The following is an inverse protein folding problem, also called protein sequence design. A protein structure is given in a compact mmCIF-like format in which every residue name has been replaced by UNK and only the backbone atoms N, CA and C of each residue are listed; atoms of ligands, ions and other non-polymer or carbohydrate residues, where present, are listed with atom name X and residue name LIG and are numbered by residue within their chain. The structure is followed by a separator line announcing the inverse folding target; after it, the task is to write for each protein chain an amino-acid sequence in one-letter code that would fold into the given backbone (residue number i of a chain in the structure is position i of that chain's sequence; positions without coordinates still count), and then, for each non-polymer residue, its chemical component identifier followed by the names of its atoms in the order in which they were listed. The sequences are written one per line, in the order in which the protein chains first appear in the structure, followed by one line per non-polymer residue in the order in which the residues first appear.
data_IF_689183533222
#
_entry.id   IF_689183533222
#
_cell.length_a   1.000
_cell.length_b   1.000
_cell.length_c   1.000
_cell.angle_alpha   90.00
_cell.angle_beta   90.00
_cell.angle_gamma   90.00
#
_symmetry.space_group_name_H-M   'P 1'
#
loop_
_entity.id
_entity.type
_entity.pdbx_description
1 polymer ?
#
# COMPACT_ATOMS: atom_id res chain seq x y z
N UNK A 1 17.72 -40.14 2.95
CA UNK A 1 17.72 -40.35 1.46
C UNK A 1 17.98 -39.22 1.26
N UNK A 2 19.50 -38.85 1.66
CA UNK A 2 19.80 -37.59 0.92
C UNK A 2 20.07 -36.85 -0.61
N UNK A 3 19.44 -36.25 -0.98
CA UNK A 3 19.52 -35.47 -2.29
C UNK A 3 20.73 -34.98 -2.44
N UNK A 4 21.81 -35.20 -3.24
CA UNK A 4 23.23 -34.71 -3.54
C UNK A 4 22.97 -33.38 -4.47
N UNK A 5 23.94 -32.62 -3.71
CA UNK A 5 24.27 -31.44 -4.44
C UNK A 5 25.56 -31.74 -5.25
N UNK A 6 24.83 -31.39 -6.24
CA UNK A 6 25.91 -31.78 -7.81
C UNK A 6 26.61 -30.53 -7.56
N UNK A 7 27.46 -30.38 -7.56
CA UNK A 7 29.09 -29.49 -7.30
C UNK A 7 29.34 -29.58 -8.79
N UNK A 8 28.97 -28.31 -9.55
CA UNK A 8 29.61 -28.20 -11.05
C UNK A 8 30.78 -28.20 -11.20
N UNK A 9 31.74 -29.17 -12.01
CA UNK A 9 33.51 -29.48 -11.85
C UNK A 9 34.20 -27.51 -12.12
N UNK A 10 34.82 -27.37 -11.44
CA UNK A 10 35.96 -26.01 -11.57
C UNK A 10 36.16 -26.31 -12.74
N UNK A 11 35.74 -24.62 -13.01
CA UNK A 11 36.07 -24.50 -14.64
C UNK A 11 37.82 -24.66 -14.37
N UNK A 12 38.68 -25.32 -15.36
CA UNK A 12 40.04 -25.48 -16.08
C UNK A 12 40.24 -24.60 -16.39
N UNK A 13 41.60 -23.91 -16.75
CA UNK A 13 41.68 -22.35 -16.35
C UNK A 13 41.60 -22.59 -17.98
N UNK A 14 40.74 -22.00 -18.75
CA UNK A 14 40.71 -21.80 -20.18
C UNK A 14 41.46 -20.77 -20.60
N UNK A 15 42.14 -20.87 -21.25
CA UNK A 15 43.16 -19.48 -21.98
C UNK A 15 42.58 -18.54 -22.20
N UNK A 16 43.31 -17.69 -21.99
CA UNK A 16 42.42 -16.16 -22.16
C UNK A 16 42.71 -15.71 -23.41
N UNK A 17 41.58 -15.05 -24.40
CA UNK A 17 41.55 -14.77 -25.58
C UNK A 17 41.98 -13.01 -25.44
N UNK A 18 43.07 -12.65 -25.84
CA UNK A 18 43.51 -11.22 -25.34
C UNK A 18 42.52 -10.15 -25.70
N UNK A 19 42.12 -10.20 -26.76
CA UNK A 19 41.18 -9.65 -27.91
C UNK A 19 39.63 -9.46 -27.46
N UNK A 20 39.42 -10.44 -26.49
CA UNK A 20 38.16 -10.71 -25.99
C UNK A 20 37.57 -9.78 -24.78
N UNK A 21 36.74 -9.05 -25.12
CA UNK A 21 36.41 -8.10 -23.64
C UNK A 21 34.97 -7.78 -23.26
N UNK A 22 34.80 -8.07 -22.54
CA UNK A 22 33.02 -7.51 -22.03
C UNK A 22 32.56 -6.63 -21.26
N UNK A 23 32.08 -5.82 -21.26
CA UNK A 23 31.02 -4.32 -20.84
C UNK A 23 30.18 -4.77 -20.18
N UNK A 24 29.59 -4.39 -18.80
CA UNK A 24 28.54 -4.36 -18.51
C UNK A 24 27.97 -2.78 -18.79
N UNK A 25 27.03 -2.15 -19.39
CA UNK A 25 26.59 -1.04 -20.46
C UNK A 25 26.13 0.04 -19.42
N UNK A 26 25.55 -0.34 -18.01
CA UNK A 26 24.64 0.76 -17.29
C UNK A 26 24.59 -0.07 -15.61
N UNK A 27 24.61 1.05 -14.77
CA UNK A 27 24.09 0.67 -13.51
C UNK A 27 22.55 0.52 -13.52
N UNK A 28 22.44 -0.73 -12.42
CA UNK A 28 21.22 -1.03 -12.60
C UNK A 28 20.45 -1.12 -11.43
N UNK A 29 19.55 -0.48 -11.05
CA UNK A 29 19.13 -0.42 -9.37
C UNK A 29 17.16 -0.79 -9.89
N UNK A 30 17.12 -1.89 -8.83
CA UNK A 30 15.87 -2.92 -8.90
C UNK A 30 15.69 -2.80 -7.26
N UNK A 31 14.43 -3.11 -7.15
CA UNK A 31 13.49 -3.87 -5.61
C UNK A 31 13.55 -5.29 -6.23
N UNK A 32 14.16 -5.94 -4.58
CA UNK A 32 14.19 -7.12 -4.48
C UNK A 32 12.85 -8.23 -4.89
N UNK A 33 13.38 -8.90 -6.01
CA UNK A 33 12.03 -9.91 -6.41
C UNK A 33 11.50 -8.96 -7.88
N UNK A 34 11.36 -7.68 -7.61
CA UNK A 34 11.76 -7.57 -9.34
C UNK A 34 12.11 -7.66 -10.36
N UNK A 35 11.46 -7.42 -11.88
CA UNK A 35 12.59 -7.53 -12.87
C UNK A 35 13.06 -6.24 -13.28
N UNK A 36 14.70 -6.48 -13.91
CA UNK A 36 15.64 -5.73 -14.57
C UNK A 36 15.96 -6.03 -15.54
N UNK A 37 16.69 -4.86 -16.58
CA UNK A 37 17.32 -4.90 -17.69
C UNK A 37 18.77 -4.95 -17.55
N UNK A 38 18.93 -5.78 -17.73
CA UNK A 38 20.80 -6.07 -17.58
C UNK A 38 21.37 -5.31 -19.27
N UNK A 39 21.94 -4.27 -19.62
CA UNK A 39 22.18 -4.00 -20.73
C UNK A 39 24.12 -4.36 -20.74
N UNK A 40 24.50 -4.91 -21.79
CA UNK A 40 25.93 -5.17 -22.18
C UNK A 40 26.36 -5.81 -23.49
N UNK A 41 27.69 -5.53 -23.63
CA UNK A 41 28.67 -6.01 -25.00
C UNK A 41 29.65 -6.56 -24.99
N UNK A 42 29.69 -7.84 -25.89
CA UNK A 42 31.26 -8.40 -25.65
C UNK A 42 32.02 -7.88 -27.31
N UNK A 43 32.86 -7.64 -27.54
CA UNK A 43 33.58 -7.24 -27.99
C UNK A 43 34.91 -8.31 -28.32
N UNK A 44 34.96 -8.89 -29.61
CA UNK A 44 35.77 -9.65 -30.53
C UNK A 44 35.46 -9.16 -31.90
N UNK A 45 37.48 -8.70 -32.22
CA UNK A 45 37.92 -8.46 -33.77
C UNK A 45 37.34 -9.76 -34.19
N UNK A 46 37.24 -11.21 -34.00
CA UNK A 46 37.32 -12.33 -35.16
C UNK A 46 35.43 -11.81 -35.15
N UNK A 47 34.51 -11.89 -34.96
CA UNK A 47 33.29 -11.38 -34.50
C UNK A 47 32.75 -12.69 -34.24
N UNK A 48 31.21 -12.98 -35.24
CA UNK A 48 30.72 -14.24 -34.89
C UNK A 48 29.70 -14.09 -33.49
N UNK A 49 29.27 -15.06 -33.51
CA UNK A 49 28.54 -15.96 -32.01
C UNK A 49 29.05 -16.39 -30.81
N UNK A 50 28.96 -15.88 -29.66
CA UNK A 50 29.44 -15.67 -28.77
C UNK A 50 28.88 -15.82 -27.54
N UNK A 51 29.01 -16.80 -26.40
CA UNK A 51 28.49 -17.55 -25.64
C UNK A 51 28.79 -16.71 -24.36
N UNK A 52 27.91 -15.86 -23.62
CA UNK A 52 28.08 -15.29 -22.33
C UNK A 52 27.34 -15.36 -21.61
N UNK A 53 27.75 -15.12 -19.84
CA UNK A 53 27.12 -15.48 -18.81
C UNK A 53 27.12 -13.95 -18.09
N UNK A 54 25.71 -13.91 -17.12
CA UNK A 54 25.72 -12.42 -16.66
C UNK A 54 25.81 -13.02 -15.09
N UNK A 55 26.67 -12.51 -14.35
CA UNK A 55 26.86 -12.95 -12.67
C UNK A 55 27.02 -12.11 -12.03
N UNK A 56 26.56 -11.85 -11.11
CA UNK A 56 26.89 -10.93 -9.66
C UNK A 56 27.67 -11.09 -8.54
N UNK A 57 28.31 -10.25 -8.41
CA UNK A 57 29.47 -10.11 -7.61
C UNK A 57 29.31 -8.95 -6.11
N UNK A 58 29.96 -9.56 -5.01
CA UNK A 58 30.35 -8.27 -4.09
C UNK A 58 31.22 -7.45 -4.45
N UNK A 59 31.61 -6.46 -3.97
CA UNK A 59 32.39 -5.31 -4.32
C UNK A 59 33.43 -6.06 -3.70
N UNK A 60 34.70 -6.77 -4.32
CA UNK A 60 35.73 -7.78 -4.04
C UNK A 60 35.99 -9.25 -5.41
N UNK A 61 34.84 -9.07 -5.75
CA UNK A 61 35.00 -10.25 -6.66
C UNK A 61 34.01 -11.47 -6.02
N UNK A 62 33.55 -11.42 -5.54
CA UNK A 62 32.82 -12.87 -4.56
C UNK A 62 31.85 -12.80 -5.37
N UNK A 63 31.37 -14.30 -6.28
CA UNK A 63 30.40 -14.61 -6.62
C UNK A 63 29.04 -14.68 -5.79
N UNK A 64 27.65 -13.55 -6.08
CA UNK A 64 27.07 -14.29 -5.12
C UNK A 64 25.86 -15.16 -6.20
N UNK A 65 25.84 -14.51 -7.57
CA UNK A 65 24.72 -15.48 -8.26
C UNK A 65 24.60 -15.34 -9.31
N UNK A 66 24.47 -16.26 -10.28
CA UNK A 66 25.15 -16.23 -12.32
C UNK A 66 23.17 -15.87 -12.08
N UNK A 67 23.27 -14.85 -12.95
CA UNK A 67 21.72 -14.54 -13.41
C UNK A 67 21.30 -15.04 -14.62
N UNK A 68 22.32 -15.25 -15.37
CA UNK A 68 21.96 -16.43 -16.93
C UNK A 68 23.32 -16.94 -17.15
N UNK A 69 23.15 -17.68 -17.59
CA UNK A 69 24.31 -18.53 -18.71
C UNK A 69 24.00 -18.96 -19.90
N UNK A 70 24.75 -19.22 -20.57
CA UNK A 70 24.63 -19.57 -22.39
C UNK A 70 24.15 -18.71 -22.95
N UNK A 71 24.12 -17.69 -22.80
CA UNK A 71 23.42 -16.73 -23.84
C UNK A 71 23.88 -16.31 -25.13
N UNK A 72 23.73 -16.56 -25.98
CA UNK A 72 24.18 -16.38 -27.37
C UNK A 72 23.77 -14.91 -27.63
N UNK A 73 25.26 -14.73 -27.78
CA UNK A 73 25.16 -12.95 -28.12
C UNK A 73 25.90 -12.94 -29.55
N UNK A 74 26.06 -11.69 -30.23
CA UNK A 74 27.05 -11.13 -31.29
C UNK A 74 27.79 -10.07 -31.29
N UNK A 75 29.21 -10.66 -31.40
CA UNK A 75 30.47 -9.74 -30.85
C UNK A 75 29.97 -8.28 -31.66
N UNK A 76 30.23 -7.07 -30.91
CA UNK A 76 30.56 -6.20 -31.11
C UNK A 76 29.01 -5.46 -30.75
N UNK A 77 27.92 -6.11 -31.06
CA UNK A 77 26.54 -5.70 -30.85
C UNK A 77 26.19 -5.51 -28.93
N UNK A 78 25.47 -4.85 -28.72
CA UNK A 78 24.26 -4.61 -27.50
C UNK A 78 23.77 -5.29 -27.24
N UNK A 79 23.81 -6.60 -26.30
CA UNK A 79 22.87 -7.34 -25.91
C UNK A 79 22.06 -6.76 -24.76
N UNK A 80 20.88 -7.32 -24.53
CA UNK A 80 20.26 -6.96 -23.20
C UNK A 80 19.66 -8.36 -22.59
N UNK A 81 19.72 -8.44 -21.69
CA UNK A 81 18.71 -9.85 -20.43
C UNK A 81 17.90 -9.01 -19.75
N UNK A 82 16.76 -9.76 -19.62
CA UNK A 82 16.08 -9.52 -18.62
C UNK A 82 15.39 -10.42 -17.57
N UNK A 83 15.05 -10.31 -16.38
CA UNK A 83 14.90 -11.42 -15.20
C UNK A 83 14.81 -10.59 -14.23
N UNK A 84 14.65 -11.62 -13.11
CA UNK A 84 14.14 -11.13 -11.47
C UNK A 84 15.71 -11.16 -10.91
N UNK A 85 16.02 -10.61 -9.94
CA UNK A 85 16.90 -10.48 -9.52
C UNK A 85 16.68 -10.54 -8.13
N UNK A 86 16.67 -12.00 -8.12
CA UNK A 86 16.53 -12.73 -6.55
C UNK A 86 17.34 -13.04 -5.51
N UNK A 87 18.22 -11.22 -5.09
CA UNK A 87 19.19 -11.03 -3.68
C UNK A 87 18.67 -10.40 -2.99
N UNK A 88 19.53 -10.46 -2.07
CA UNK A 88 19.14 -9.38 -0.78
C UNK A 88 19.26 -7.88 -0.94
N UNK A 89 18.51 -6.93 -0.27
CA UNK A 89 19.07 -5.67 -0.19
C UNK A 89 20.77 -5.30 0.12
N UNK A 90 21.00 -4.70 -0.63
CA UNK A 90 22.50 -4.99 -1.02
C UNK A 90 23.26 -3.66 -2.17
N UNK A 91 24.17 -3.69 -2.13
CA UNK A 91 25.50 -2.96 -3.51
C UNK A 91 25.91 -4.28 -3.55
N UNK A 92 25.81 -4.50 -4.99
CA UNK A 92 26.25 -5.59 -5.90
C UNK A 92 27.17 -4.80 -7.35
N UNK A 93 27.93 -5.91 -8.19
CA UNK A 93 28.22 -5.37 -9.20
C UNK A 93 27.79 -6.45 -9.85
N UNK A 94 27.18 -6.41 -11.45
CA UNK A 94 27.83 -7.47 -12.25
C UNK A 94 28.04 -7.52 -12.81
N UNK A 95 28.61 -8.80 -13.80
CA UNK A 95 29.91 -9.04 -14.67
C UNK A 95 29.50 -9.62 -15.51
N UNK A 96 29.98 -9.65 -17.01
CA UNK A 96 29.60 -10.46 -17.88
C UNK A 96 30.63 -11.13 -18.12
N UNK A 97 30.61 -12.31 -18.09
CA UNK A 97 31.53 -13.55 -18.80
C UNK A 97 30.70 -14.02 -20.02
N UNK A 98 32.36 -13.92 -21.10
CA UNK A 98 32.00 -14.55 -22.89
C UNK A 98 33.14 -15.79 -22.62
N UNK A 99 32.69 -16.80 -23.80
CA UNK A 99 34.08 -17.78 -24.35
C UNK A 99 33.62 -17.49 -26.03
N UNK A 100 34.95 -17.58 -26.37
CA UNK A 100 34.54 -17.69 -27.84
C UNK A 100 34.40 -19.22 -28.53
N UNK A 101 34.37 -19.44 -29.44
CA UNK A 101 34.30 -20.77 -30.00
C UNK A 101 35.20 -21.73 -30.13
N UNK A 102 36.64 -21.29 -29.53
CA UNK A 102 37.59 -22.12 -29.28
C UNK A 102 37.09 -22.27 -27.49
N UNK A 103 36.40 -21.59 -27.07
CA UNK A 103 36.01 -22.11 -25.79
C UNK A 103 37.04 -21.07 -24.56
N UNK A 104 37.77 -20.40 -25.00
CA UNK A 104 39.12 -19.24 -24.91
C UNK A 104 37.88 -18.26 -24.13
N UNK A 105 38.44 -17.81 -22.81
CA UNK A 105 37.40 -16.39 -21.92
C UNK A 105 38.16 -14.90 -22.05
N UNK A 106 37.42 -13.86 -21.32
CA UNK A 106 37.62 -13.01 -21.91
C UNK A 106 39.09 -12.41 -21.13
N UNK A 107 39.96 -11.52 -21.57
CA UNK A 107 41.15 -11.50 -21.16
C UNK A 107 40.86 -10.25 -20.06
N UNK A 108 39.58 -9.28 -20.45
CA UNK A 108 39.13 -8.48 -19.57
C UNK A 108 37.22 -8.20 -19.42
N UNK A 109 36.86 -7.75 -18.19
CA UNK A 109 35.73 -7.94 -18.11
C UNK A 109 35.45 -6.09 -17.06
N UNK A 110 34.68 -5.41 -17.87
CA UNK A 110 34.25 -3.94 -17.22
C UNK A 110 32.72 -4.50 -16.49
N UNK A 111 32.96 -4.53 -15.17
CA UNK A 111 31.74 -4.54 -14.63
C UNK A 111 30.78 -3.02 -14.09
N UNK A 112 29.59 -3.57 -13.94
CA UNK A 112 28.16 -2.05 -13.63
C UNK A 112 28.20 -2.48 -12.00
N UNK A 113 27.28 -1.10 -11.63
CA UNK A 113 27.01 -1.08 -10.42
C UNK A 113 25.17 -2.22 -10.52
N UNK A 114 24.84 -2.64 -9.49
CA UNK A 114 23.88 -3.39 -9.27
C UNK A 114 23.09 -2.96 -8.14
N UNK A 115 22.46 -2.40 -7.72
CA UNK A 115 21.62 -1.95 -6.51
C UNK A 115 20.29 -2.17 -6.38
N UNK A 116 20.22 -3.51 -5.37
CA UNK A 116 19.06 -4.15 -4.88
C UNK A 116 18.53 -3.28 -3.68
N UNK A 117 16.97 -2.70 -3.83
CA UNK A 117 16.59 -2.08 -2.99
C UNK A 117 16.04 -2.90 -2.57
N UNK A 118 15.13 -2.47 -1.06
CA UNK A 118 13.80 -3.67 -0.29
C UNK A 118 13.06 -3.65 -1.13
N UNK A 119 12.30 -4.68 -1.20
CA UNK A 119 10.80 -5.38 -1.99
C UNK A 119 10.26 -4.03 -2.03
N UNK A 120 9.57 -3.73 -2.77
CA UNK A 120 8.25 -2.18 -2.69
C UNK A 120 7.04 -3.44 -1.67
N UNK A 121 6.08 -2.95 -1.10
CA UNK A 121 5.40 -3.46 0.17
C UNK A 121 4.34 -3.95 -1.17
N UNK A 122 3.96 -4.75 -1.01
CA UNK A 122 2.85 -5.84 -1.35
C UNK A 122 1.31 -4.91 -1.35
N UNK A 123 1.08 -4.54 -3.08
CA UNK A 123 -0.11 -3.87 -3.16
C UNK A 123 -1.18 -4.61 -2.82
N UNK A 124 -1.67 -4.31 -1.88
CA UNK A 124 -3.25 -3.99 -0.90
C UNK A 124 -4.45 -3.45 -0.80
N UNK A 125 -5.51 -3.33 -1.41
CA UNK A 125 -5.80 -4.65 -2.15
C UNK A 125 -5.35 -4.81 -3.34
N UNK A 126 -5.50 -5.91 -3.78
CA UNK A 126 -5.16 -6.31 -5.53
C UNK A 126 -5.91 -5.82 -6.50
N UNK A 127 -5.46 -5.23 -7.83
CA UNK A 127 -6.68 -4.77 -8.98
C UNK A 127 -7.43 -5.86 -8.84
N UNK A 128 -7.19 -7.07 -8.94
CA UNK A 128 -8.38 -8.48 -8.83
C UNK A 128 -9.18 -8.57 -7.53
N UNK A 129 -8.81 -7.84 -6.40
CA UNK A 129 -9.60 -7.73 -4.98
C UNK A 129 -10.52 -6.38 -5.30
N UNK A 130 -10.01 -5.73 -5.69
CA UNK A 130 -10.89 -4.12 -6.19
C UNK A 130 -11.88 -4.27 -6.99
N UNK A 131 -11.41 -5.28 -8.30
CA UNK A 131 -12.84 -5.03 -9.31
C UNK A 131 -13.90 -5.87 -9.32
N UNK A 132 -13.31 -6.90 -7.66
CA UNK A 132 -14.42 -7.64 -7.16
C UNK A 132 -15.19 -7.11 -6.47
N UNK A 133 -14.69 -6.06 -5.34
CA UNK A 133 -15.52 -5.82 -4.33
C UNK A 133 -16.10 -4.63 -5.13
N UNK A 134 -15.94 -3.97 -5.73
CA UNK A 134 -16.59 -2.61 -6.51
C UNK A 134 -17.65 -2.71 -7.55
N UNK A 135 -17.54 -4.60 -8.56
CA UNK A 135 -18.48 -5.25 -9.20
C UNK A 135 -19.84 -5.78 -8.32
N UNK A 136 -19.37 -6.21 -6.73
CA UNK A 136 -20.14 -6.72 -6.38
C UNK A 136 -21.06 -5.52 -5.39
N UNK A 137 -20.45 -4.24 -4.73
CA UNK A 137 -20.89 -3.07 -4.46
C UNK A 137 -22.46 -2.44 -5.62
N UNK A 138 -22.00 -2.60 -7.18
CA UNK A 138 -22.48 -2.18 -7.48
C UNK A 138 -23.71 -3.04 -7.72
N UNK A 139 -23.90 -4.37 -7.17
CA UNK A 139 -25.26 -4.83 -7.30
C UNK A 139 -25.92 -4.99 -6.11
N UNK A 140 -25.63 -3.95 -5.54
CA UNK A 140 -26.36 -4.02 -4.13
C UNK A 140 -27.37 -3.05 -4.45
N UNK A 141 -28.65 -3.57 -3.68
CA UNK A 141 -29.95 -2.32 -3.68
C UNK A 141 -29.40 -1.07 -2.89
N UNK A 142 -30.04 -0.45 -3.19
CA UNK A 142 -30.04 1.24 -2.51
C UNK A 142 -28.78 1.84 -3.04
N UNK A 143 -28.33 3.20 -3.16
CA UNK A 143 -26.83 3.93 -3.58
C UNK A 143 -26.08 3.03 -2.47
N UNK A 144 -25.01 2.44 -3.33
CA UNK A 144 -23.53 2.35 -2.76
C UNK A 144 -22.64 3.29 -3.48
N UNK A 145 -21.57 3.96 -2.54
CA UNK A 145 -20.84 4.18 -2.48
C UNK A 145 -19.21 3.79 -1.91
N UNK A 146 -18.16 3.79 -2.60
CA UNK A 146 -17.18 2.65 -1.94
C UNK A 146 -15.86 3.53 -2.80
N UNK A 147 -14.83 3.70 -1.51
CA UNK A 147 -13.58 4.53 -1.91
C UNK A 147 -12.50 3.32 -0.82
N UNK A 148 -11.50 2.85 -1.34
CA UNK A 148 -9.78 2.58 -1.01
C UNK A 148 -9.26 3.55 -1.58
N UNK A 149 -8.28 3.68 -0.57
CA UNK A 149 -7.00 3.99 -0.72
C UNK A 149 -5.79 2.96 -0.37
N UNK A 150 -5.05 2.35 -1.09
CA UNK A 150 -4.27 1.66 -0.77
C UNK A 150 -2.82 1.85 -0.73
N UNK A 151 -2.28 0.66 -0.55
CA UNK A 151 -1.16 0.69 -0.01
C UNK A 151 -0.08 1.39 -0.10
N UNK A 152 -0.05 1.57 -1.02
CA UNK A 152 0.69 2.92 -2.24
C UNK A 152 -0.13 4.18 -2.42
N UNK A 153 -1.34 4.46 -1.59
CA UNK A 153 -1.61 5.59 -1.93
C UNK A 153 -3.00 5.93 -2.62
N UNK A 154 -2.47 5.11 -3.47
CA UNK A 154 -3.86 5.31 -5.01
C UNK A 154 -4.98 5.27 -4.35
N UNK A 155 -6.18 5.81 -4.78
CA UNK A 155 -7.80 5.84 -5.02
C UNK A 155 -7.99 4.64 -5.77
N UNK A 156 -9.01 3.86 -5.35
CA UNK A 156 -9.88 2.92 -6.21
C UNK A 156 -11.48 3.26 -5.56
N UNK A 157 -12.50 3.41 -6.44
CA UNK A 157 -13.76 3.37 -5.49
C UNK A 157 -15.01 3.26 -6.65
N UNK A 158 -16.21 3.02 -6.33
CA UNK A 158 -17.21 3.42 -6.96
C UNK A 158 -18.23 4.43 -6.69
N UNK A 159 -18.64 5.05 -7.55
CA UNK A 159 -19.15 6.62 -6.61
C UNK A 159 -19.10 7.12 -5.51
N UNK A 160 -17.32 7.22 -5.67
CA UNK A 160 -16.72 7.60 -4.66
C UNK A 160 -16.63 8.93 -3.96
N UNK A 161 -17.02 9.94 -4.91
CA UNK A 161 -17.22 11.23 -5.12
C UNK A 161 -19.05 11.87 -4.74
N UNK A 162 -19.59 11.13 -5.19
CA UNK A 162 -21.13 11.38 -4.80
C UNK A 162 -21.10 11.74 -3.14
N UNK A 163 -22.01 12.66 -2.65
CA UNK A 163 -22.54 13.09 -1.44
C UNK A 163 -23.22 12.36 -0.65
N UNK A 164 -23.19 11.82 0.68
CA UNK A 164 -23.87 11.30 1.57
C UNK A 164 -23.55 12.41 3.31
N UNK A 165 -24.55 12.18 3.74
CA UNK A 165 -24.53 12.41 5.07
C UNK A 165 -24.08 11.43 6.04
N UNK A 166 -22.70 12.76 6.57
CA UNK A 166 -21.82 11.95 7.60
C UNK A 166 -22.09 11.58 8.59
N UNK A 167 -23.62 11.50 8.94
CA UNK A 167 -24.11 10.61 10.46
C UNK A 167 -22.58 10.99 11.66
N UNK A 168 -22.80 9.70 11.84
CA UNK A 168 -21.65 9.88 13.15
C UNK A 168 -20.13 9.58 12.84
N UNK A 169 -19.84 9.31 11.28
CA UNK A 169 -18.70 9.28 11.09
C UNK A 169 -17.76 10.61 10.95
N UNK A 170 -18.33 11.86 10.84
CA UNK A 170 -18.26 13.03 11.37
C UNK A 170 -17.60 13.56 12.41
N UNK A 171 -17.53 12.46 13.94
CA UNK A 171 -17.15 12.02 14.89
C UNK A 171 -16.04 12.00 15.39
N UNK A 172 -15.15 11.23 14.27
CA UNK A 172 -13.80 11.17 13.94
C UNK A 172 -13.07 12.68 13.49
N UNK A 173 -13.48 13.12 12.60
CA UNK A 173 -13.11 14.68 12.59
C UNK A 173 -13.19 15.61 13.48
N UNK A 174 -14.54 15.24 14.35
CA UNK A 174 -14.69 16.25 15.58
C UNK A 174 -13.47 16.25 16.74
N UNK A 175 -13.12 15.04 16.91
CA UNK A 175 -11.89 14.49 17.79
C UNK A 175 -10.74 14.68 17.21
N UNK A 176 -10.45 14.79 15.77
CA UNK A 176 -9.13 15.10 15.12
C UNK A 176 -8.97 17.08 15.31
N UNK A 177 -10.33 17.58 14.98
CA UNK A 177 -10.41 18.84 15.00
C UNK A 177 -9.71 19.51 16.64
N UNK A 178 -10.73 18.66 17.46
CA UNK A 178 -10.44 19.47 19.19
C UNK A 178 -9.18 18.90 19.56
N UNK A 179 -8.16 17.91 19.07
CA UNK A 179 -7.04 17.53 19.57
C UNK A 179 -6.06 18.48 18.97
N UNK A 180 -6.63 18.94 17.79
CA UNK A 180 -5.59 20.04 17.17
C UNK A 180 -5.66 21.57 17.86
N UNK A 181 -6.70 21.52 18.16
CA UNK A 181 -6.88 23.38 19.41
C UNK A 181 -6.58 22.80 20.43
N UNK A 182 -5.99 21.79 21.44
CA UNK A 182 -5.81 21.92 22.90
C UNK A 182 -4.61 20.58 22.62
N UNK A 183 -3.61 21.52 23.39
CA UNK A 183 -2.07 21.09 24.26
C UNK A 183 -2.16 19.57 24.99
N UNK A 184 -3.87 19.73 25.92
CA UNK A 184 -3.79 18.80 26.90
C UNK A 184 -5.40 18.77 26.83
N UNK A 185 -5.54 17.03 27.01
CA UNK A 185 -7.02 17.05 26.86
C UNK A 185 -7.02 17.00 28.77
N UNK A 186 -7.85 17.96 29.03
CA UNK A 186 -8.38 17.45 30.68
C UNK A 186 -9.51 16.38 31.00
N UNK A 187 -9.13 15.77 31.78
CA UNK A 187 -9.99 14.80 32.46
C UNK A 187 -11.58 14.18 32.25
N UNK A 188 -12.18 15.29 32.43
CA UNK A 188 -13.54 15.61 32.08
C UNK A 188 -13.77 15.04 30.15
N UNK A 189 -13.24 16.16 29.88
CA UNK A 189 -13.39 15.91 28.57
C UNK A 189 -12.47 14.69 27.71
N UNK A 190 -11.61 13.91 28.37
CA UNK A 190 -11.33 12.27 27.89
C UNK A 190 -12.99 11.59 27.99
N UNK A 191 -13.38 11.66 28.90
CA UNK A 191 -14.75 10.90 29.62
C UNK A 191 -15.88 11.31 28.06
N UNK A 192 -15.64 12.68 27.69
CA UNK A 192 -16.78 13.18 27.08
C UNK A 192 -16.48 12.45 25.23
N UNK A 193 -14.90 12.76 25.59
CA UNK A 193 -14.20 12.30 23.96
C UNK A 193 -14.53 10.75 23.42
N UNK A 194 -14.33 9.70 24.62
CA UNK A 194 -14.26 8.52 24.57
C UNK A 194 -16.11 8.07 24.68
N UNK A 195 -16.82 8.60 25.08
CA UNK A 195 -18.17 8.65 24.66
C UNK A 195 -18.53 8.70 23.28
N UNK A 196 -18.45 10.06 22.98
CA UNK A 196 -18.27 10.59 21.61
C UNK A 196 -17.92 9.40 20.25
N UNK A 197 -16.68 8.72 20.54
CA UNK A 197 -16.44 8.11 19.69
C UNK A 197 -16.47 6.52 20.35
N UNK A 198 -17.00 6.18 20.84
CA UNK A 198 -16.52 4.48 21.43
C UNK A 198 -18.26 4.14 21.70
N UNK A 199 -18.96 4.66 22.38
CA UNK A 199 -20.63 4.64 22.76
C UNK A 199 -21.35 5.46 21.60
N UNK A 200 -20.70 6.46 20.65
CA UNK A 200 -21.15 7.34 19.49
C UNK A 200 -22.32 7.70 20.24
N UNK A 201 -22.00 8.56 21.17
CA UNK A 201 -22.97 9.21 22.03
C UNK A 201 -23.13 10.76 21.33
N UNK A 202 -24.38 10.96 20.87
CA UNK A 202 -24.89 12.07 19.99
C UNK A 202 -24.39 13.60 21.27
N UNK A 203 -25.37 13.56 22.55
CA UNK A 203 -24.73 14.76 23.61
C UNK A 203 -23.36 14.92 23.78
N UNK A 204 -22.55 14.05 23.84
CA UNK A 204 -21.08 14.28 23.92
C UNK A 204 -20.24 14.86 22.26
N UNK A 205 -20.82 14.46 21.10
CA UNK A 205 -20.65 15.01 20.20
C UNK A 205 -21.23 16.83 20.10
N UNK A 206 -22.54 17.16 20.49
CA UNK A 206 -22.86 18.04 21.05
C UNK A 206 -21.93 19.05 21.47
N UNK A 207 -21.53 18.20 22.52
CA UNK A 207 -20.53 19.11 23.18
C UNK A 207 -19.24 19.81 23.02
N UNK A 208 -18.53 18.80 21.60
CA UNK A 208 -17.18 18.79 21.17
C UNK A 208 -17.39 19.52 20.06
N UNK A 209 -18.69 19.28 19.45
CA UNK A 209 -18.98 20.41 18.38
C UNK A 209 -19.38 21.82 18.94
N UNK A 210 -19.68 22.20 19.69
CA UNK A 210 -19.56 23.44 20.68
C UNK A 210 -18.37 24.17 20.66
N UNK A 211 -17.72 23.32 20.93
CA UNK A 211 -15.94 23.73 21.03
C UNK A 211 -15.36 24.08 19.85
N UNK A 212 -15.14 22.49 18.97
CA UNK A 212 -15.02 22.82 17.69
C UNK A 212 -15.81 23.27 16.57
N UNK A 213 -16.76 23.88 16.72
CA UNK A 213 -17.36 24.59 15.46
C UNK A 213 -17.46 24.40 14.42
N UNK A 214 -18.25 25.23 13.73
CA UNK A 214 -18.63 24.68 11.91
C UNK A 214 -16.91 25.17 11.82
N UNK A 215 -16.02 26.08 11.94
CA UNK A 215 -15.30 26.76 11.46
C UNK A 215 -14.04 25.80 11.51
N UNK A 216 -13.97 24.96 12.80
CA UNK A 216 -13.22 23.64 13.17
C UNK A 216 -13.17 22.65 12.53
N UNK A 217 -14.48 22.31 11.69
CA UNK A 217 -14.92 21.13 10.56
C UNK A 217 -14.34 21.57 9.16
N UNK A 218 -14.52 22.94 8.76
CA UNK A 218 -14.53 23.39 8.04
C UNK A 218 -12.41 23.47 7.75
N UNK A 219 -11.53 24.38 8.82
CA UNK A 219 -10.21 24.29 8.68
C UNK A 219 -9.96 22.93 8.53
N UNK A 220 -10.48 21.59 9.29
CA UNK A 220 -9.94 20.64 9.19
C UNK A 220 -10.04 19.53 7.23
N UNK A 221 -10.73 20.11 7.15
CA UNK A 221 -11.59 19.66 5.81
C UNK A 221 -10.75 20.37 5.03
N UNK A 222 -10.18 21.46 5.21
CA UNK A 222 -9.27 21.87 4.31
C UNK A 222 -7.73 21.26 4.43
N UNK A 223 -7.52 21.10 5.25
CA UNK A 223 -6.17 20.76 5.84
C UNK A 223 -5.91 19.30 5.44
N UNK A 224 -7.17 18.71 5.08
CA UNK A 224 -6.98 17.06 4.65
C UNK A 224 -7.47 16.71 3.58
N UNK A 225 -7.18 18.10 2.54
CA UNK A 225 -7.61 17.87 1.55
C UNK A 225 -9.24 17.82 0.62
N UNK A 226 -10.06 17.54 1.45
CA UNK A 226 -11.62 17.11 1.49
C UNK A 226 -11.72 18.36 0.61
N UNK A 227 -12.10 18.03 -1.04
CA UNK A 227 -12.60 18.69 -1.85
C UNK A 227 -14.26 19.15 -1.95
N UNK A 228 -14.64 17.80 -1.49
CA UNK A 228 -16.39 17.75 -1.31
C UNK A 228 -17.20 18.06 -0.17
N UNK A 229 -16.32 18.17 0.87
CA UNK A 229 -16.80 18.31 2.73
C UNK A 229 -17.78 20.16 2.44
N UNK A 230 -19.04 19.50 3.06
CA UNK A 230 -19.85 20.97 2.83
C UNK A 230 -20.95 20.50 4.22
N UNK A 231 -20.75 21.48 5.09
CA UNK A 231 -21.25 21.56 6.25
C UNK A 231 -22.85 22.05 5.80
N UNK A 232 -23.79 21.13 6.27
CA UNK A 232 -25.38 21.71 5.77
C UNK A 232 -26.07 21.05 7.47
N UNK A 233 -26.62 22.18 8.02
CA UNK A 233 -26.72 22.44 9.45
C UNK A 233 -25.99 22.19 10.01
N UNK A 234 -26.36 21.07 11.35
CA UNK A 234 -25.31 20.44 12.28
C UNK A 234 -24.33 19.36 11.45
N UNK A 235 -23.57 19.27 12.73
CA UNK A 235 -22.40 17.97 12.27
C UNK A 235 -23.07 16.79 11.54
N UNK A 236 -24.31 16.68 12.31
CA UNK A 236 -24.88 14.64 11.50
C UNK A 236 -25.28 15.09 9.89
N UNK A 237 -25.94 16.62 9.89
CA UNK A 237 -25.85 15.89 8.41
C UNK A 237 -24.61 16.96 7.37
N UNK A 238 -23.65 17.12 7.99
CA UNK A 238 -22.67 17.33 6.94
C UNK A 238 -22.35 16.67 5.63
N UNK A 239 -22.26 17.12 4.37
CA UNK A 239 -21.88 16.25 3.31
C UNK A 239 -20.74 16.00 2.94
N UNK A 240 -20.71 14.97 2.86
CA UNK A 240 -19.00 14.15 2.68
C UNK A 240 -19.12 13.33 1.64
N UNK A 241 -18.24 12.48 1.18
CA UNK A 241 -17.32 11.55 0.08
C UNK A 241 -16.96 10.60 0.52
N UNK A 242 -16.95 9.34 -0.05
CA UNK A 242 -16.14 8.26 0.45
C UNK A 242 -14.98 8.43 -0.20
N UNK A 243 -14.41 9.02 -0.66
CA UNK A 243 -13.06 9.60 -1.18
C UNK A 243 -12.70 10.50 -0.62
N UNK A 244 -13.03 11.32 0.38
CA UNK A 244 -12.49 12.27 1.17
C UNK A 244 -12.30 11.43 2.55
N UNK A 245 -13.45 10.70 2.74
CA UNK A 245 -13.06 10.12 3.94
C UNK A 245 -11.80 8.93 4.11
N UNK A 246 -12.17 7.97 2.83
CA UNK A 246 -11.01 6.92 2.43
C UNK A 246 -9.76 7.98 2.60
N UNK A 247 -9.03 9.03 2.30
CA UNK A 247 -8.04 9.96 2.22
C UNK A 247 -7.87 10.58 3.83
N UNK A 248 -8.71 10.73 4.39
CA UNK A 248 -8.58 11.11 5.96
C UNK A 248 -8.70 10.49 6.96
N UNK A 249 -9.04 8.80 7.04
CA UNK A 249 -8.70 7.98 7.77
C UNK A 249 -7.42 7.53 7.69
N UNK A 250 -7.08 7.26 6.24
CA UNK A 250 -5.52 6.65 5.97
C UNK A 250 -4.51 7.85 6.47
N UNK A 251 -5.03 8.95 6.15
CA UNK A 251 -3.65 10.05 6.56
C UNK A 251 -3.94 10.69 8.27
N UNK A 252 -4.60 10.14 8.64
CA UNK A 252 -5.64 10.78 9.82
C UNK A 252 -4.33 11.06 10.84
N UNK A 253 -3.43 10.21 11.24
CA UNK A 253 -2.48 10.67 11.79
C UNK A 253 -1.19 12.03 11.38
N UNK A 254 -1.33 12.65 10.19
CA UNK A 254 -0.42 13.97 9.88
C UNK A 254 -1.67 14.66 10.15
N UNK A 255 -2.79 14.51 10.78
CA UNK A 255 -3.56 15.50 10.97
C UNK A 255 -3.34 15.62 12.78
N UNK A 256 -3.22 14.51 13.62
CA UNK A 256 -3.01 14.75 14.63
C UNK A 256 -1.70 15.05 15.50
N UNK A 257 -2.17 16.14 16.66
CA UNK A 257 -0.60 16.46 16.88
C UNK A 257 0.39 14.95 17.56
N UNK A 258 1.55 14.64 17.57
CA UNK A 258 1.84 13.49 18.29
C UNK A 258 1.90 12.83 19.11
N UNK A 259 1.55 14.31 20.20
CA UNK A 259 1.51 13.61 21.38
C UNK A 259 -0.24 12.84 21.89
N UNK A 260 -0.86 13.26 20.62
CA UNK A 260 -2.15 12.73 20.99
C UNK A 260 -2.57 11.33 20.05
N UNK A 261 -1.71 11.44 19.31
CA UNK A 261 -2.24 9.99 18.44
C UNK A 261 -2.10 8.85 19.11
N UNK A 262 -1.55 8.15 20.77
CA UNK A 262 -1.86 7.31 21.34
C UNK A 262 -3.45 7.15 21.40
N UNK A 263 -3.93 8.23 22.24
CA UNK A 263 -5.24 8.92 22.82
C UNK A 263 -6.29 8.67 21.32
N UNK A 264 -6.19 9.24 20.27
CA UNK A 264 -6.71 9.17 19.27
C UNK A 264 -7.51 7.71 18.75
N UNK A 265 -5.69 6.44 19.04
CA UNK A 265 -5.96 5.38 18.60
C UNK A 265 -6.97 4.12 19.65
N UNK A 266 -6.33 4.45 20.73
CA UNK A 266 -7.24 4.21 22.09
C UNK A 266 -8.98 4.04 21.50
N UNK A 267 -9.13 5.48 21.36
CA UNK A 267 -10.77 5.97 21.26
C UNK A 267 -11.21 4.42 19.87
N UNK A 268 -10.43 5.42 18.51
CA UNK A 268 -10.87 4.95 17.40
C UNK A 268 -10.96 3.23 17.19
N UNK A 269 -9.76 2.47 17.96
CA UNK A 269 -9.64 0.99 18.38
C UNK A 269 -10.82 0.51 19.66
N UNK A 270 -11.15 1.28 19.78
CA UNK A 270 -11.99 0.96 21.47
C UNK A 270 -13.35 1.12 21.35
N UNK A 271 -14.14 1.03 20.00
CA UNK A 271 -15.24 1.35 19.66
C UNK A 271 -16.21 -0.14 20.31
N UNK A 272 -17.61 -0.10 20.78
CA UNK A 272 -17.99 -1.16 21.57
C UNK A 272 -18.22 -2.23 20.08
N UNK A 273 -18.71 -3.54 21.49
CA UNK A 273 -19.01 -4.54 20.33
C UNK A 273 -20.21 -4.56 19.50
N UNK A 274 -21.15 -3.64 19.84
CA UNK A 274 -22.90 -3.46 19.41
C UNK A 274 -22.35 -2.90 18.06
N UNK A 275 -21.11 -1.61 17.91
CA UNK A 275 -21.14 -0.99 16.78
C UNK A 275 -19.95 -1.10 16.04
N UNK A 276 -18.75 -2.42 16.38
CA UNK A 276 -17.96 -3.00 15.85
C UNK A 276 -18.31 -4.04 14.53
N UNK A 277 -19.52 -3.31 13.50
CA UNK A 277 -20.15 -4.54 12.22
C UNK A 277 -19.48 -4.06 11.04
N UNK A 278 -19.69 -4.53 9.98
CA UNK A 278 -18.95 -3.98 8.87
C UNK A 278 -17.63 -4.53 8.69
N UNK A 279 -17.06 -2.96 8.52
CA UNK A 279 -14.82 -2.77 8.98
C UNK A 279 -14.59 -3.82 9.64
N UNK A 280 -14.62 -3.43 11.14
CA UNK A 280 -14.34 -4.53 11.70
C UNK A 280 -14.55 -5.99 11.98
N UNK A 281 -15.49 -6.16 11.64
CA UNK A 281 -16.07 -7.93 11.45
C UNK A 281 -15.51 -8.70 10.42
N UNK A 282 -14.92 -7.94 9.30
CA UNK A 282 -14.19 -8.60 8.28
C UNK A 282 -12.66 -8.23 8.54
N UNK A 283 -12.04 -7.17 8.92
CA UNK A 283 -10.64 -6.72 8.96
C UNK A 283 -10.64 -7.85 9.92
N UNK A 284 -10.53 -7.47 11.53
CA UNK A 284 -10.02 -8.34 12.47
C UNK A 284 -9.49 -9.52 12.37
N UNK A 285 -10.15 -10.38 11.73
CA UNK A 285 -10.20 -11.84 11.40
C UNK A 285 -8.30 -11.98 10.74
N UNK A 286 -8.28 -10.60 9.87
CA UNK A 286 -7.20 -11.03 9.30
C UNK A 286 -6.07 -10.32 9.81
N UNK A 287 -6.21 -10.46 11.03
CA UNK A 287 -4.88 -9.51 11.56
C UNK A 287 -4.41 -8.10 11.40
N UNK A 288 -5.80 -6.96 10.78
CA UNK A 288 -5.40 -5.28 10.79
C UNK A 288 -6.08 -5.14 11.95
N UNK A 289 -5.17 -4.30 12.45
CA UNK A 289 -5.06 -3.21 13.36
C UNK A 289 -6.66 -1.83 12.94
N UNK A 290 -7.74 -1.86 13.23
CA UNK A 290 -8.94 -1.22 12.95
C UNK A 290 -9.18 0.02 13.59
N UNK A 291 -9.27 1.18 13.30
CA UNK A 291 -8.96 2.71 13.63
C UNK A 291 -10.39 3.06 12.88
N UNK A 292 -11.56 3.28 13.40
CA UNK A 292 -12.83 3.70 12.32
C UNK A 292 -14.17 3.69 13.31
N UNK A 293 -14.70 4.52 12.61
CA UNK A 293 -15.85 5.58 12.93
C UNK A 293 -17.26 4.64 12.36
N UNK A 294 -18.09 4.40 12.75
CA UNK A 294 -19.68 3.75 12.12
C UNK A 294 -20.96 5.54 11.72
N UNK A 295 -21.49 4.93 11.06
CA UNK A 295 -22.43 6.17 10.84
C UNK A 295 -23.87 5.44 10.50
N UNK A 296 -25.11 6.03 10.79
CA UNK A 296 -26.58 5.87 10.27
C UNK A 296 -27.34 6.76 10.82
N UNK A 297 -28.76 6.61 9.99
CA UNK A 297 -29.33 7.41 9.89
C UNK A 297 -30.77 7.10 9.70
N UNK A 298 -31.90 7.23 10.24
CA UNK A 298 -33.22 6.86 9.27
C UNK A 298 -33.72 5.51 9.42
N UNK A 299 -33.52 4.66 10.86
CA UNK A 299 -33.55 3.33 10.77
C UNK A 299 -32.53 2.51 10.35
N UNK A 300 -31.77 3.11 9.94
CA UNK A 300 -30.20 2.35 9.11
C UNK A 300 -30.66 2.51 7.84
N UNK A 301 -31.75 2.89 7.29
CA UNK A 301 -31.84 2.92 5.77
C UNK A 301 -30.56 4.08 5.35
N UNK A 302 -29.90 4.67 5.65
CA UNK A 302 -27.99 5.46 5.91
C UNK A 302 -27.53 4.43 6.37
N UNK A 303 -26.39 3.71 6.43
CA UNK A 303 -25.20 2.57 6.80
C UNK A 303 -24.17 3.31 6.13
N UNK A 304 -23.46 3.72 6.84
CA UNK A 304 -21.75 4.12 6.66
C UNK A 304 -20.76 3.39 7.33
N UNK A 305 -20.23 3.56 6.91
CA UNK A 305 -18.35 3.04 7.56
C UNK A 305 -17.14 3.85 7.37
N UNK A 306 -16.56 4.52 7.84
CA UNK A 306 -14.91 4.34 7.83
C UNK A 306 -13.90 4.40 8.71
N UNK A 307 -12.59 4.14 7.60
CA UNK A 307 -11.46 3.56 8.50
C UNK A 307 -10.07 3.01 8.27
N UNK A 308 -9.14 3.27 9.09
CA UNK A 308 -7.53 3.17 8.89
C UNK A 308 -7.40 1.82 9.28
N UNK A 309 -7.02 1.17 8.31
CA UNK A 309 -6.70 -0.39 8.56
C UNK A 309 -4.97 -0.47 8.45
N UNK A 310 -4.49 -1.22 9.56
CA UNK A 310 -3.10 -1.16 9.46
C UNK A 310 -2.69 -2.51 9.43
N UNK A 311 -2.03 -3.52 8.99
CA UNK A 311 -1.68 -4.89 9.06
C UNK A 311 -0.14 -4.67 8.81
N UNK A 312 1.23 -5.29 9.70
CA UNK A 312 2.61 -4.87 9.28
C UNK A 312 2.80 -3.40 8.97
N UNK A 313 3.61 -3.11 7.73
CA UNK A 313 3.89 -2.33 6.78
C UNK A 313 2.86 -1.65 6.03
N UNK A 314 1.35 -2.50 5.88
CA UNK A 314 0.30 -1.77 5.05
C UNK A 314 0.07 -0.88 5.63
N UNK A 315 -0.73 -0.30 5.09
CA UNK A 315 -1.91 0.97 5.71
C UNK A 315 -2.73 1.20 4.53
N UNK A 316 -4.41 0.65 4.99
CA UNK A 316 -5.49 1.37 4.00
C UNK A 316 -6.45 2.45 4.41
N UNK A 317 -6.60 3.39 3.63
CA UNK A 317 -7.77 4.02 4.09
C UNK A 317 -8.91 3.59 3.46
N UNK A 318 -10.62 3.70 3.92
CA UNK A 318 -11.64 2.70 3.78
C UNK A 318 -12.70 3.93 3.88
N UNK A 319 -13.68 3.91 3.30
CA UNK A 319 -14.84 4.28 3.12
C UNK A 319 -16.03 3.84 2.45
N UNK A 320 -17.22 3.45 3.27
CA UNK A 320 -18.25 2.64 2.70
C UNK A 320 -19.26 3.37 3.30
N UNK A 321 -19.90 3.75 1.99
CA UNK A 321 -21.75 4.51 2.22
C UNK A 321 -22.81 3.36 1.39
N UNK A 322 -23.83 3.21 2.25
CA UNK A 322 -24.94 2.52 1.70
C UNK A 322 -26.45 3.25 2.07
N UNK A 323 -27.33 4.03 1.06
CA UNK A 323 -28.18 4.37 1.52
C UNK A 323 -29.66 3.74 0.35
N UNK A 324 -30.79 3.98 1.29
CA UNK A 324 -31.87 3.09 0.62
C UNK A 324 -31.99 2.09 0.99
N UNK A 325 -31.33 1.64 2.07
CA UNK A 325 -31.24 -0.17 2.41
C UNK A 325 -32.44 -0.79 2.41
N UNK A 326 -32.40 -1.76 1.96
CA UNK A 326 -34.07 -2.90 2.09
C UNK A 326 -34.43 -2.97 3.39
N UNK A 327 -33.18 -2.86 4.35
CA UNK A 327 -33.62 -3.02 6.11
C UNK A 327 -32.08 -2.41 6.91
N UNK A 328 -31.76 -2.55 8.37
CA UNK A 328 -30.54 -2.06 8.88
C UNK A 328 -29.57 -3.75 8.34
N UNK A 329 -29.45 -4.57 8.48
CA UNK A 329 -28.08 -5.63 8.10
C UNK A 329 -28.44 -5.95 6.68
N UNK A 330 -28.56 -5.31 6.06
CA UNK A 330 -28.66 -5.10 4.81
C UNK A 330 -27.26 -4.44 4.50
N UNK A 331 -27.19 -3.27 4.98
CA UNK A 331 -26.45 -1.78 4.88
C UNK A 331 -24.87 -2.49 5.36
N UNK A 332 -25.38 -3.12 6.71
CA UNK A 332 -24.09 -4.16 7.04
C UNK A 332 -23.71 -4.79 6.51
N UNK A 333 -23.81 -5.74 5.98
CA UNK A 333 -23.64 -6.86 5.26
C UNK A 333 -23.08 -6.26 3.84
N UNK A 334 -23.74 -5.35 3.23
CA UNK A 334 -23.03 -4.33 2.68
C UNK A 334 -21.27 -3.91 2.96
N UNK A 335 -21.51 -3.51 3.45
CA UNK A 335 -20.05 -2.61 4.26
C UNK A 335 -18.92 -3.62 4.62
N UNK A 336 -19.24 -4.81 5.13
CA UNK A 336 -19.06 -6.19 5.63
C UNK A 336 -18.26 -6.68 4.41
N UNK A 337 -18.75 -7.35 3.07
CA UNK A 337 -18.79 -7.93 2.26
C UNK A 337 -17.50 -7.15 1.60
N UNK A 338 -17.63 -5.65 1.24
CA UNK A 338 -17.13 -4.95 0.13
C UNK A 338 -15.65 -5.26 1.00
N UNK A 339 -15.44 -4.81 2.46
CA UNK A 339 -14.40 -4.70 2.83
C UNK A 339 -13.56 -5.96 2.57
N UNK A 340 -14.71 -7.43 3.33
CA UNK A 340 -13.93 -8.79 3.44
C UNK A 340 -13.07 -8.98 1.99
N UNK A 341 -13.81 -9.10 0.89
CA UNK A 341 -13.72 -9.26 -0.83
C UNK A 341 -12.56 -7.86 -1.30
N UNK A 342 -12.23 -6.76 -0.82
CA UNK A 342 -10.80 -5.67 -0.44
C UNK A 342 -9.67 -6.59 0.08
N UNK A 343 -10.07 -7.43 1.21
CA UNK A 343 -8.62 -8.12 1.97
C UNK A 343 -8.36 -9.01 1.57
N UNK A 344 -9.44 -10.21 1.20
CA UNK A 344 -9.22 -11.14 0.62
C UNK A 344 -7.95 -11.14 -0.64
N UNK A 345 -6.77 -12.22 -0.06
CA UNK A 345 -5.75 -12.15 -0.87
C UNK A 345 -6.08 -13.17 -2.30
#
# INVERSE_FOLDING_TARGET
MFAGVTVHPALAFAEANPDLVTTALSRVTVHRGARAVFAFRVDDPVGGTLLASLVVERPGGQVVRTLAAGLSVTAGQTATWRGRVGLPRGRYIYVVHAADAAGRTEAQATPAALHVLAALPQLVPTPRAVRRALTWARSRAGDVAVAVVDSRGALHGYRANRRFYSASMVKAMLLVAYLRGHRRVPAAMRGVLAGMIEHSDNAAADIVYGIVGRHGLVALARLSGMRRFRPNGGWITTLVTAADLARFFRDMHDYIPKRHIAFADELLSGIIPAESWGVPAAARPLHYRVYFKGGWLGAWVLASQSARLVHRSVRLGLAIFTDGNPGPDYGKETIRGVTALLLRR
#
